data_IF_703949951488
#
_entry.id   IF_703949951488
#
_cell.length_a   1.000
_cell.length_b   1.000
_cell.length_c   1.000
_cell.angle_alpha   90.00
_cell.angle_beta   90.00
_cell.angle_gamma   90.00
#
_symmetry.space_group_name_H-M   'P 1'
#
loop_
_entity.id
_entity.type
_entity.pdbx_description
1 polymer ?
#
# COMPACT_ATOMS: atom_id res chain seq x y z
N UNK A 1 23.31 15.37 -4.54
CA UNK A 1 23.67 15.57 -3.21
C UNK A 1 23.21 16.94 -2.72
N UNK A 2 23.88 18.02 -3.67
CA UNK A 2 23.29 19.81 -2.90
C UNK A 2 21.88 20.17 -3.58
N UNK A 3 21.64 19.33 -4.69
CA UNK A 3 19.75 19.69 -4.96
C UNK A 3 18.95 18.85 -4.05
N UNK A 4 19.20 17.90 -3.81
CA UNK A 4 18.64 16.82 -2.74
C UNK A 4 17.96 17.64 -1.48
N UNK A 5 19.60 18.05 -0.66
CA UNK A 5 19.56 18.58 0.34
C UNK A 5 18.75 19.75 0.38
N UNK A 6 18.83 21.35 -0.75
CA UNK A 6 17.40 21.81 -0.58
C UNK A 6 16.41 21.26 -0.98
N UNK A 7 15.96 20.71 -1.91
CA UNK A 7 14.66 19.90 -1.57
C UNK A 7 14.10 19.62 -0.22
N UNK A 8 15.01 18.91 0.57
CA UNK A 8 14.46 18.01 1.81
C UNK A 8 14.50 19.25 3.04
N UNK A 9 15.16 20.63 2.83
CA UNK A 9 15.24 21.96 3.52
C UNK A 9 13.82 22.63 3.33
N UNK A 10 13.71 22.61 1.92
CA UNK A 10 12.04 23.11 1.78
C UNK A 10 11.02 22.30 2.24
N UNK A 11 10.97 21.14 1.85
CA UNK A 11 10.45 20.37 2.43
C UNK A 11 9.94 20.59 3.98
N UNK A 12 10.93 20.18 4.82
CA UNK A 12 10.66 20.79 5.70
C UNK A 12 10.07 22.15 6.74
N UNK A 13 10.30 23.35 5.40
CA UNK A 13 9.41 24.37 5.91
C UNK A 13 8.36 24.20 5.22
N UNK A 14 7.90 24.28 4.56
CA UNK A 14 6.42 23.91 4.18
C UNK A 14 5.78 22.66 4.87
N UNK A 15 6.13 21.42 5.61
CA UNK A 15 5.46 20.73 6.61
C UNK A 15 5.28 21.39 7.81
N UNK A 16 6.03 22.85 8.11
CA UNK A 16 6.24 23.46 9.52
C UNK A 16 5.40 24.55 9.46
N UNK A 17 5.06 25.00 8.16
CA UNK A 17 3.60 25.96 7.89
C UNK A 17 2.54 25.61 7.57
N UNK A 18 1.62 26.94 8.00
CA UNK A 18 0.26 27.16 7.80
C UNK A 18 -0.55 26.31 6.53
N UNK A 19 -0.03 26.33 5.46
CA UNK A 19 -1.06 25.98 4.36
C UNK A 19 -0.12 24.60 3.73
N UNK A 20 0.30 23.59 4.33
CA UNK A 20 1.02 22.33 4.54
C UNK A 20 0.19 21.92 2.69
N UNK A 21 -0.78 21.74 2.30
CA UNK A 21 -1.56 20.74 1.79
C UNK A 21 -1.00 22.02 0.05
N UNK A 22 -1.12 23.00 -0.07
CA UNK A 22 -0.73 24.09 -0.98
C UNK A 22 0.77 24.10 -1.27
N UNK A 23 1.15 23.81 0.15
CA UNK A 23 3.15 23.64 -0.13
C UNK A 23 3.39 22.28 -0.88
N UNK A 24 2.68 21.71 -0.68
CA UNK A 24 3.28 20.06 -0.88
C UNK A 24 2.66 19.77 -2.58
N UNK A 25 1.54 20.54 -2.81
CA UNK A 25 1.19 20.43 -4.31
C UNK A 25 2.20 21.24 -5.00
N UNK A 26 2.59 22.18 -4.79
CA UNK A 26 3.49 22.92 -5.67
C UNK A 26 4.79 22.72 -5.09
N UNK A 27 5.36 22.01 -4.28
CA UNK A 27 6.52 21.03 -4.25
C UNK A 27 6.75 20.13 -5.00
N UNK A 28 5.82 19.44 -5.46
CA UNK A 28 5.74 18.21 -5.83
C UNK A 28 5.81 18.58 -7.51
N UNK A 29 4.78 19.73 -7.59
CA UNK A 29 4.87 20.17 -9.51
C UNK A 29 5.62 20.85 -9.91
N UNK A 30 6.89 21.52 -8.84
CA UNK A 30 8.37 21.93 -9.20
C UNK A 30 9.00 20.67 -8.99
N UNK A 31 9.01 20.11 -8.40
CA UNK A 31 9.88 18.89 -8.54
C UNK A 31 9.73 18.05 -9.27
N UNK A 32 8.59 17.93 -10.06
CA UNK A 32 8.62 16.55 -10.97
C UNK A 32 7.97 17.40 -12.69
N UNK A 33 7.24 18.57 -12.78
CA UNK A 33 7.19 19.30 -14.01
C UNK A 33 8.41 20.00 -14.36
N UNK A 34 9.31 20.36 -13.54
CA UNK A 34 10.94 20.97 -14.13
C UNK A 34 11.13 19.82 -15.33
N UNK A 35 11.01 20.24 -16.66
CA UNK A 35 12.07 19.39 -17.71
C UNK A 35 13.02 19.18 -17.94
N UNK A 36 13.83 19.66 -16.65
CA UNK A 36 15.38 19.39 -16.92
C UNK A 36 15.46 18.66 -16.03
N UNK A 37 14.58 18.10 -14.90
CA UNK A 37 15.06 17.31 -14.18
C UNK A 37 14.71 15.77 -14.31
N UNK A 38 13.87 15.43 -15.39
CA UNK A 38 13.34 14.09 -16.03
C UNK A 38 14.40 13.63 -16.68
N UNK A 39 15.26 13.87 -17.21
CA UNK A 39 16.22 13.41 -18.33
C UNK A 39 17.69 13.18 -17.42
N UNK A 40 17.59 12.03 -17.76
CA UNK A 40 18.92 11.06 -16.91
C UNK A 40 19.21 11.71 -15.57
N UNK A 41 19.86 12.22 -15.30
CA UNK A 41 20.32 12.89 -13.89
C UNK A 41 19.34 13.03 -12.97
N UNK A 42 18.10 14.05 -13.52
CA UNK A 42 16.98 14.30 -12.71
C UNK A 42 16.47 13.51 -12.21
N UNK A 43 15.89 12.15 -13.25
CA UNK A 43 14.76 11.24 -12.71
C UNK A 43 15.68 10.36 -11.36
N UNK A 44 16.87 10.59 -11.08
CA UNK A 44 17.18 10.00 -10.08
C UNK A 44 17.22 11.26 -9.05
N UNK A 45 17.17 12.19 -9.13
CA UNK A 45 16.77 13.36 -8.15
C UNK A 45 15.26 13.25 -7.87
N UNK A 46 14.67 13.19 -8.74
CA UNK A 46 12.89 13.08 -8.60
C UNK A 46 12.39 11.96 -8.13
N UNK A 47 13.03 10.50 -8.45
CA UNK A 47 13.02 9.74 -6.88
C UNK A 47 13.55 9.76 -5.90
N UNK A 48 14.34 10.47 -5.60
CA UNK A 48 14.58 10.73 -3.99
C UNK A 48 13.85 11.68 -3.29
N UNK A 49 13.42 12.66 -4.15
CA UNK A 49 12.53 14.04 -3.70
C UNK A 49 11.02 12.77 -2.83
N UNK A 50 10.86 12.18 -4.18
CA UNK A 50 9.53 11.12 -3.85
C UNK A 50 9.58 10.57 -2.68
N UNK A 51 10.58 10.04 -2.40
CA UNK A 51 11.11 8.75 -1.68
C UNK A 51 11.22 9.70 0.10
N UNK A 52 11.67 10.87 0.09
CA UNK A 52 11.73 11.96 1.12
C UNK A 52 10.56 12.19 1.26
N UNK A 53 9.68 12.58 0.29
CA UNK A 53 8.65 12.89 0.68
C UNK A 53 7.39 11.96 1.26
N UNK A 54 7.62 10.75 0.81
CA UNK A 54 6.61 9.84 1.41
C UNK A 54 7.31 9.72 2.81
N UNK A 55 8.37 9.64 3.43
CA UNK A 55 8.80 8.99 4.62
C UNK A 55 8.49 10.52 5.50
N UNK A 56 8.72 12.25 4.90
CA UNK A 56 8.17 12.86 5.67
C UNK A 56 6.43 13.37 5.91
N UNK A 57 5.91 12.70 4.87
CA UNK A 57 4.80 12.34 5.08
C UNK A 57 4.55 11.70 6.12
N UNK A 58 4.99 10.62 6.21
CA UNK A 58 4.64 8.99 6.82
C UNK A 58 4.72 10.09 8.38
N UNK A 59 5.75 10.24 8.27
CA UNK A 59 6.31 10.60 10.16
C UNK A 59 5.17 11.86 10.42
N UNK A 60 5.15 12.49 9.77
CA UNK A 60 3.98 13.79 9.59
C UNK A 60 2.88 13.35 10.15
N UNK A 61 2.32 12.35 9.43
CA UNK A 61 0.76 11.57 10.10
C UNK A 61 1.14 10.98 11.19
N UNK A 62 2.58 10.11 11.76
CA UNK A 62 2.16 9.59 12.87
C UNK A 62 2.62 10.47 14.16
N UNK A 63 2.65 12.01 13.72
CA UNK A 63 2.94 12.76 14.85
C UNK A 63 1.70 13.53 15.11
N UNK A 64 1.01 12.87 16.19
CA UNK A 64 -0.01 14.02 16.93
C UNK A 64 -0.07 15.17 16.97
N UNK A 65 1.34 15.66 16.90
CA UNK A 65 0.89 17.42 17.28
C UNK A 65 0.89 17.80 15.70
N UNK A 66 1.25 17.20 14.84
CA UNK A 66 0.95 17.81 13.39
C UNK A 66 -0.30 17.81 12.51
N UNK A 67 -0.64 19.01 12.22
CA UNK A 67 -1.57 19.19 11.45
C UNK A 67 -2.31 18.06 10.50
N UNK A 68 -0.83 17.22 9.79
CA UNK A 68 -1.49 15.65 8.82
C UNK A 68 -1.75 14.66 9.85
N UNK A 69 -1.91 15.04 11.14
CA UNK A 69 -3.08 13.76 11.90
C UNK A 69 -4.02 13.44 11.57
N UNK A 70 -4.10 14.48 11.08
CA UNK A 70 -6.20 14.66 10.65
C UNK A 70 -5.94 13.74 9.37
N UNK A 71 -6.40 12.64 9.45
CA UNK A 71 -6.24 11.58 8.29
C UNK A 71 -7.36 12.13 6.66
N UNK A 72 -8.22 13.15 7.25
CA UNK A 72 -9.02 13.35 6.12
C UNK A 72 -7.75 14.25 5.29
N UNK A 73 -7.51 15.47 5.74
CA UNK A 73 -6.23 16.33 5.08
C UNK A 73 -4.94 15.45 4.50
N UNK A 74 -4.93 14.08 5.46
CA UNK A 74 -3.48 13.52 4.97
C UNK A 74 -4.11 12.59 3.52
N UNK A 75 -5.21 12.19 3.64
CA UNK A 75 -5.75 11.15 2.11
C UNK A 75 -5.61 12.51 1.31
N UNK A 76 -5.73 13.81 1.44
CA UNK A 76 -6.24 15.06 0.76
C UNK A 76 -5.20 15.55 0.06
N UNK A 77 -4.09 15.38 0.60
CA UNK A 77 -2.49 15.35 0.13
C UNK A 77 -2.10 14.14 -0.65
N UNK A 78 -2.16 13.25 -0.08
CA UNK A 78 -1.71 12.24 -0.83
C UNK A 78 -2.22 11.77 -2.46
N UNK A 79 -4.06 12.40 -2.56
CA UNK A 79 -4.36 12.46 -3.86
C UNK A 79 -4.13 13.59 -4.26
N UNK A 80 -3.73 14.84 -3.60
CA UNK A 80 -2.86 15.59 -5.18
C UNK A 80 -1.74 15.17 -5.30
N UNK A 81 -0.68 14.45 -4.42
CA UNK A 81 0.52 14.15 -4.95
C UNK A 81 0.41 13.48 -6.21
N UNK A 82 -0.54 12.38 -5.98
CA UNK A 82 -0.65 10.82 -7.31
C UNK A 82 -1.48 12.17 -8.98
N UNK A 83 -2.12 12.84 -8.32
CA UNK A 83 -2.51 13.73 -9.49
C UNK A 83 -1.30 14.69 -9.86
N UNK A 84 -1.17 15.55 -9.33
CA UNK A 84 -0.08 15.76 -9.85
C UNK A 84 1.47 14.96 -10.62
N UNK A 85 1.75 13.97 -10.02
CA UNK A 85 2.74 12.71 -10.77
C UNK A 85 2.24 12.24 -11.72
N UNK A 86 0.55 12.09 -12.17
CA UNK A 86 0.71 11.24 -13.13
C UNK A 86 1.22 11.25 -14.19
N UNK A 87 1.39 12.63 -14.84
CA UNK A 87 1.65 13.09 -15.83
C UNK A 87 3.24 12.21 -16.03
N UNK A 88 3.98 12.06 -15.00
CA UNK A 88 5.29 11.15 -15.14
C UNK A 88 5.08 10.08 -14.73
N UNK A 89 4.26 9.27 -14.41
CA UNK A 89 3.88 7.79 -14.00
C UNK A 89 4.23 6.76 -14.15
N UNK A 90 4.94 6.40 -15.51
CA UNK A 90 5.87 5.81 -16.37
C UNK A 90 7.40 5.33 -15.78
N UNK A 91 7.76 6.68 -15.39
CA UNK A 91 9.42 6.61 -15.15
C UNK A 91 9.32 6.58 -13.62
N UNK A 92 8.15 7.13 -12.55
CA UNK A 92 7.86 6.81 -11.16
C UNK A 92 7.14 5.77 -10.79
N UNK A 93 6.56 4.84 -11.16
CA UNK A 93 5.90 3.62 -10.97
C UNK A 93 5.92 3.24 -9.90
N UNK A 94 7.65 2.69 -9.32
CA UNK A 94 7.62 2.53 -7.75
C UNK A 94 7.76 3.34 -6.61
N UNK A 95 8.06 4.60 -6.36
CA UNK A 95 7.55 5.53 -5.32
C UNK A 95 6.23 6.15 -5.85
N UNK A 96 5.25 5.99 -7.41
CA UNK A 96 4.04 5.88 -6.84
C UNK A 96 3.12 5.09 -5.70
N UNK A 97 3.62 3.99 -6.38
CA UNK A 97 2.82 2.47 -5.65
C UNK A 97 3.10 2.90 -4.28
N UNK A 98 4.79 3.66 -3.82
CA UNK A 98 4.28 4.02 -2.00
C UNK A 98 3.58 5.05 -1.31
N UNK A 99 3.34 5.78 -2.48
CA UNK A 99 2.19 7.05 -2.25
C UNK A 99 1.04 5.96 -2.14
N UNK A 100 0.71 5.48 -3.10
CA UNK A 100 -0.74 4.90 -3.33
C UNK A 100 -0.79 3.86 -1.97
N UNK A 101 0.28 2.93 -1.80
CA UNK A 101 0.46 2.43 -0.42
C UNK A 101 -0.06 2.85 0.83
N UNK A 102 0.50 3.96 1.48
CA UNK A 102 0.57 5.04 2.38
C UNK A 102 -0.95 5.61 1.89
N UNK A 103 -1.70 5.78 0.94
CA UNK A 103 -2.82 6.56 0.84
C UNK A 103 -4.02 5.27 1.09
N UNK A 104 -3.68 3.91 0.81
CA UNK A 104 -4.59 2.99 1.04
C UNK A 104 -4.72 2.75 2.83
N UNK A 105 -3.50 2.50 3.08
CA UNK A 105 -2.89 2.39 4.97
C UNK A 105 -3.85 3.88 5.14
N UNK A 106 -4.15 4.68 4.79
CA UNK A 106 -5.18 5.94 5.35
C UNK A 106 -6.44 5.47 5.27
N UNK A 107 -6.76 5.10 4.05
CA UNK A 107 -8.49 4.79 3.53
C UNK A 107 -8.65 3.97 4.24
N UNK A 108 -8.10 2.94 4.89
CA UNK A 108 -8.37 1.18 5.87
C UNK A 108 -8.70 2.10 6.85
N UNK A 109 -7.89 3.27 7.53
CA UNK A 109 -8.47 3.72 8.95
C UNK A 109 -9.26 4.37 8.96
N UNK A 110 -9.96 4.90 7.86
CA UNK A 110 -11.11 5.53 7.33
C UNK A 110 -12.32 4.67 7.42
N UNK A 111 -11.86 3.43 7.13
CA UNK A 111 -13.01 2.49 6.95
C UNK A 111 -13.65 2.64 5.38
N UNK A 112 -12.95 3.53 4.71
CA UNK A 112 -13.37 3.38 3.41
C UNK A 112 -12.87 2.33 2.63
N UNK A 113 -13.23 1.03 2.99
CA UNK A 113 -12.13 0.05 2.17
C UNK A 113 -12.57 -0.62 0.49
N UNK A 114 -13.55 -0.01 0.14
CA UNK A 114 -13.71 0.17 -1.30
C UNK A 114 -12.51 1.17 -1.68
N UNK A 115 -12.68 1.81 -1.80
CA UNK A 115 -11.82 3.62 -2.18
C UNK A 115 -10.50 2.67 -2.34
N UNK A 116 -10.01 2.30 -0.76
CA UNK A 116 -8.46 1.80 -0.52
C UNK A 116 -8.12 0.38 -1.25
N UNK A 117 -8.72 -1.01 -1.92
CA UNK A 117 -9.07 -1.64 -2.94
C UNK A 117 -8.65 -1.19 -3.80
N UNK A 118 -9.78 -0.18 -4.63
CA UNK A 118 -9.08 0.69 -5.91
C UNK A 118 -7.86 1.30 -5.99
N UNK A 119 -7.73 2.16 -5.12
CA UNK A 119 -6.33 2.80 -4.83
C UNK A 119 -4.63 1.35 -5.10
N UNK A 120 -4.99 0.52 -4.55
CA UNK A 120 -3.90 -0.66 -4.79
C UNK A 120 -4.69 -1.42 -6.45
N UNK A 121 -5.50 -1.63 -6.83
CA UNK A 121 -6.09 -1.89 -7.94
C UNK A 121 -4.93 -1.50 -9.07
N UNK A 122 -4.86 0.32 -9.14
CA UNK A 122 -4.41 1.09 -10.18
C UNK A 122 -2.66 0.86 -9.71
N UNK A 123 -2.53 0.41 -8.51
CA UNK A 123 -0.73 -0.25 -8.55
C UNK A 123 -0.78 -1.69 -9.85
N UNK A 124 -1.72 -2.38 -9.65
CA UNK A 124 -1.31 -3.52 -10.42
C UNK A 124 -1.78 -3.58 -11.56
N UNK A 125 -2.56 -2.37 -11.72
CA UNK A 125 -2.80 -2.25 -13.89
C UNK A 125 -1.47 -1.34 -14.33
N UNK A 126 -1.13 -0.33 -13.11
CA UNK A 126 0.52 0.41 -14.01
C UNK A 126 1.41 -0.47 -13.57
N UNK A 127 2.10 -1.14 -12.94
CA UNK A 127 3.18 -1.80 -12.48
C UNK A 127 3.41 -3.26 -13.45
N UNK A 128 3.08 -3.16 -14.72
CA UNK A 128 2.70 -4.41 -15.75
C UNK A 128 4.19 -4.87 -15.86
N UNK A 129 4.04 -6.18 -15.57
CA UNK A 129 5.74 -6.86 -15.68
C UNK A 129 7.17 -6.36 -15.08
N UNK A 130 7.22 -5.25 -14.61
CA UNK A 130 8.57 -4.91 -14.24
C UNK A 130 9.01 -4.81 -12.89
N UNK A 131 8.28 -5.29 -11.90
CA UNK A 131 8.48 -5.61 -10.76
C UNK A 131 8.46 -6.58 -10.28
N UNK A 132 9.70 -7.54 -10.47
CA UNK A 132 10.07 -9.07 -10.19
C UNK A 132 9.93 -9.83 -9.13
N UNK A 133 9.07 -8.43 -8.16
CA UNK A 133 9.05 -9.68 -6.73
C UNK A 133 7.73 -9.88 -6.57
N UNK A 134 7.67 -11.05 -6.54
CA UNK A 134 6.26 -11.91 -6.18
C UNK A 134 5.91 -12.03 -4.94
N UNK A 135 6.66 -11.98 -3.95
CA UNK A 135 6.06 -11.89 -2.76
C UNK A 135 5.68 -10.07 -2.43
N UNK A 136 5.76 -9.63 -2.50
CA UNK A 136 5.28 -7.81 -2.85
C UNK A 136 4.17 -8.32 -3.29
N UNK A 137 3.56 -8.46 -4.74
CA UNK A 137 2.36 -9.31 -5.42
C UNK A 137 1.38 -9.95 -4.28
N UNK A 138 1.88 -10.40 -4.24
CA UNK A 138 1.48 -11.72 -2.95
C UNK A 138 0.61 -11.05 -2.27
N UNK A 139 1.64 -9.90 -1.62
CA UNK A 139 1.15 -8.99 -0.08
C UNK A 139 -0.39 -8.03 -0.86
N UNK A 140 0.34 -7.67 -1.84
CA UNK A 140 -0.68 -6.51 -2.47
C UNK A 140 -2.38 -7.33 -3.05
N UNK A 141 -2.06 -8.33 -3.84
CA UNK A 141 -3.22 -9.22 -4.10
C UNK A 141 -3.73 -9.82 -2.94
N UNK A 142 -3.13 -10.10 -1.86
CA UNK A 142 -4.08 -10.44 -0.69
C UNK A 142 -4.77 -9.52 0.25
N UNK A 143 -4.34 -8.36 0.41
CA UNK A 143 -4.20 -7.07 1.18
C UNK A 143 -5.91 -6.77 0.17
N UNK A 144 -5.82 -6.26 -1.15
CA UNK A 144 -6.81 -5.93 -2.20
C UNK A 144 -8.10 -7.63 -1.81
N UNK A 145 -7.75 -8.47 -1.80
CA UNK A 145 -8.86 -9.20 -1.64
C UNK A 145 -9.64 -9.03 0.11
N UNK A 146 -8.91 -8.67 1.12
CA UNK A 146 -9.27 -8.25 2.54
C UNK A 146 -10.17 -7.19 2.20
N UNK A 147 -9.23 -6.02 1.18
CA UNK A 147 -10.70 -4.97 1.41
C UNK A 147 -12.02 -5.09 0.68
N UNK A 148 -11.51 -5.97 -0.11
CA UNK A 148 -12.86 -6.35 -1.29
C UNK A 148 -13.72 -7.37 -0.64
N UNK A 149 -13.66 -7.77 0.45
CA UNK A 149 -13.91 -8.42 1.43
C UNK A 149 -14.79 -8.00 2.74
N UNK A 150 -14.15 -7.20 2.91
CA UNK A 150 -14.84 -5.68 4.23
C UNK A 150 -15.92 -4.73 3.15
N UNK A 151 -15.46 -4.65 2.00
CA UNK A 151 -16.33 -3.79 0.72
C UNK A 151 -17.58 -4.63 0.46
N UNK A 152 -17.93 -6.04 0.84
CA UNK A 152 -18.68 -7.05 0.47
C UNK A 152 -18.73 -7.32 -0.92
N UNK A 153 -17.94 -7.10 -1.73
CA UNK A 153 -17.33 -7.26 -3.09
C UNK A 153 -16.63 -8.54 -3.12
N UNK A 154 -17.59 -9.78 -2.90
CA UNK A 154 -17.21 -10.82 -2.96
C UNK A 154 -16.17 -11.56 -4.13
N UNK A 155 -17.10 -11.01 -5.67
CA UNK A 155 -16.20 -11.35 -7.07
C UNK A 155 -15.25 -10.73 -7.00
N UNK A 156 -14.77 -9.90 -6.52
CA UNK A 156 -13.56 -8.89 -7.07
C UNK A 156 -12.06 -9.51 -5.87
N UNK A 157 -13.30 -10.22 -5.02
CA UNK A 157 -11.98 -10.38 -4.07
C UNK A 157 -11.59 -12.04 -4.43
N UNK A 158 -12.57 -12.62 -4.96
CA UNK A 158 -11.90 -14.04 -5.35
C UNK A 158 -11.34 -13.95 -6.42
N UNK A 159 -11.25 -13.13 -7.56
CA UNK A 159 -10.36 -12.98 -8.45
C UNK A 159 -9.11 -12.40 -8.33
N UNK A 160 -8.85 -11.81 -7.13
CA UNK A 160 -7.25 -11.56 -6.72
C UNK A 160 -6.92 -12.70 -5.79
N UNK A 161 -7.53 -13.57 -5.09
CA UNK A 161 -7.36 -14.30 -4.44
C UNK A 161 -7.17 -15.44 -5.28
N UNK A 162 -7.58 -15.43 -6.76
CA UNK A 162 -6.98 -16.27 -7.80
C UNK A 162 -5.87 -15.93 -8.58
N UNK A 163 -5.48 -14.49 -8.80
CA UNK A 163 -4.30 -13.78 -8.67
C UNK A 163 -3.07 -14.51 -7.75
N UNK A 164 -3.62 -13.96 -6.76
CA UNK A 164 -2.61 -14.37 -5.69
C UNK A 164 -1.95 -16.23 -5.49
N UNK A 165 -3.15 -16.69 -5.54
CA UNK A 165 -2.81 -18.14 -5.63
C UNK A 165 -1.60 -18.63 -6.94
N UNK A 166 -1.80 -17.82 -8.49
CA UNK A 166 -0.54 -17.95 -9.42
C UNK A 166 0.58 -17.31 -9.16
N UNK A 167 0.70 -16.46 -7.66
CA UNK A 167 2.45 -15.98 -7.46
C UNK A 167 2.68 -16.52 -6.12
N UNK A 168 1.82 -17.58 -5.47
CA UNK A 168 2.28 -18.59 -4.93
C UNK A 168 3.56 -19.44 -4.69
N UNK A 169 4.95 -18.68 -4.51
CA UNK A 169 6.06 -19.60 -4.78
C UNK A 169 6.53 -19.27 -2.89
N UNK A 170 6.22 -18.84 -2.38
CA UNK A 170 6.60 -18.08 -1.40
C UNK A 170 6.20 -18.93 -0.33
N UNK A 171 7.56 -18.52 0.77
CA UNK A 171 7.90 -19.46 2.13
C UNK A 171 7.29 -18.48 3.20
N UNK A 172 6.54 -17.96 2.63
CA UNK A 172 5.39 -16.42 4.21
C UNK A 172 4.23 -17.36 4.21
N UNK A 173 4.87 -18.12 5.39
CA UNK A 173 3.10 -18.76 6.02
C UNK A 173 1.91 -18.05 6.46
N UNK A 174 2.64 -17.05 6.44
CA UNK A 174 1.85 -15.66 7.63
C UNK A 174 1.15 -15.39 6.32
N UNK A 175 1.28 -15.06 4.69
CA UNK A 175 0.14 -14.69 3.59
C UNK A 175 -0.36 -15.49 3.21
N UNK A 176 0.37 -17.01 3.53
CA UNK A 176 -0.17 -18.16 3.05
C UNK A 176 -1.79 -18.25 3.94
N UNK A 177 -1.28 -18.34 5.39
CA UNK A 177 -2.72 -18.23 6.38
C UNK A 177 -3.50 -16.92 5.99
N UNK A 178 -3.09 -15.98 6.07
CA UNK A 178 -4.39 -14.84 5.49
C UNK A 178 -5.03 -15.30 4.08
N UNK A 179 -3.76 -15.63 3.27
CA UNK A 179 -4.95 -15.95 1.59
C UNK A 179 -5.76 -17.20 2.18
N UNK A 180 -5.45 -17.74 2.90
CA UNK A 180 -6.13 -19.02 3.25
C UNK A 180 -8.04 -18.82 3.75
N UNK A 181 -7.57 -17.47 4.79
CA UNK A 181 -8.96 -17.21 5.87
C UNK A 181 -9.45 -15.95 4.80
N UNK A 182 -9.13 -15.88 3.59
CA UNK A 182 -9.68 -14.94 3.05
C UNK A 182 -10.63 -15.61 2.21
N UNK A 183 -9.63 -16.63 1.16
CA UNK A 183 -10.51 -17.61 0.68
C UNK A 183 -11.80 -18.41 1.31
N UNK A 184 -11.63 -18.99 2.77
CA UNK A 184 -12.72 -19.14 3.54
C UNK A 184 -13.86 -18.32 3.46
N UNK A 185 -13.89 -17.34 4.03
CA UNK A 185 -14.92 -15.58 3.90
C UNK A 185 -15.48 -16.33 2.77
N UNK A 186 -14.76 -15.71 1.28
CA UNK A 186 -15.42 -15.86 0.00
C UNK A 186 -16.39 -17.13 0.00
N UNK A 187 -16.22 -18.34 0.23
CA UNK A 187 -16.89 -19.64 0.41
C UNK A 187 -18.31 -19.59 0.91
N UNK A 188 -17.65 -18.91 2.21
CA UNK A 188 -19.03 -18.55 3.03
C UNK A 188 -19.94 -17.20 2.66
N UNK A 189 -19.23 -16.18 2.32
CA UNK A 189 -20.36 -15.41 1.70
C UNK A 189 -21.13 -15.98 0.16
N UNK A 190 -20.24 -16.73 -0.73
CA UNK A 190 -20.85 -17.64 -1.84
C UNK A 190 -22.16 -18.86 -1.21
N UNK A 191 -22.18 -18.65 0.08
CA UNK A 191 -22.95 -19.91 0.68
C UNK A 191 -22.51 -21.57 0.58
N UNK A 192 -21.33 -21.79 0.38
CA UNK A 192 -20.13 -22.87 0.19
C UNK A 192 -19.68 -23.21 1.77
N UNK A 193 -20.54 -23.37 2.49
CA UNK A 193 -20.88 -23.51 3.52
C UNK A 193 -19.69 -24.98 3.91
N UNK A 194 -20.35 -25.68 3.26
CA UNK A 194 -19.10 -27.05 3.22
C UNK A 194 -17.53 -26.91 2.97
N UNK A 195 -17.36 -26.14 2.06
CA UNK A 195 -15.84 -25.71 1.62
C UNK A 195 -15.42 -24.65 2.80
N UNK A 196 -16.16 -24.20 3.11
CA UNK A 196 -15.55 -22.92 4.00
C UNK A 196 -15.52 -23.72 5.25
N UNK A 197 -16.25 -24.07 6.18
CA UNK A 197 -16.26 -25.06 7.40
C UNK A 197 -15.22 -25.90 7.01
N UNK A 198 -14.18 -26.81 5.76
CA UNK A 198 -13.64 -27.51 6.18
C UNK A 198 -12.44 -26.52 6.07
N UNK A 199 -12.35 -25.82 5.60
CA UNK A 199 -10.99 -24.76 4.86
C UNK A 199 -10.62 -24.19 6.57
N UNK A 200 -11.90 -23.77 7.56
CA UNK A 200 -11.82 -23.18 8.79
C UNK A 200 -11.07 -24.16 9.58
N UNK A 201 -11.51 -25.01 9.79
CA UNK A 201 -11.18 -26.17 10.36
C UNK A 201 -9.88 -26.93 10.08
N UNK A 202 -8.95 -26.80 9.07
CA UNK A 202 -7.59 -26.74 8.53
C UNK A 202 -6.95 -25.88 9.15
N UNK A 203 -7.52 -24.60 9.06
CA UNK A 203 -6.77 -23.65 9.77
C UNK A 203 -6.92 -23.49 11.34
N UNK A 204 -7.54 -24.11 11.81
CA UNK A 204 -7.73 -24.37 13.19
C UNK A 204 -6.92 -24.88 13.52
N UNK A 205 -6.05 -26.17 13.30
CA UNK A 205 -5.81 -27.23 13.19
C UNK A 205 -3.92 -27.27 13.55
N UNK A 206 -3.93 -25.86 12.18
CA UNK A 206 -2.92 -25.71 12.09
C UNK A 206 -1.67 -24.15 13.01
N UNK A 207 -2.81 -23.62 13.16
CA UNK A 207 -2.83 -22.63 14.59
C UNK A 207 -2.70 -23.62 15.54
N UNK A 208 -3.41 -24.86 16.22
CA UNK A 208 -3.20 -25.30 17.06
C UNK A 208 -1.66 -26.11 17.24
N UNK A 209 -1.52 -26.61 16.13
CA UNK A 209 0.17 -27.09 16.12
C UNK A 209 1.11 -26.04 16.50
N UNK A 210 1.04 -24.87 15.95
CA UNK A 210 2.23 -23.79 15.60
C UNK A 210 1.99 -23.15 17.46
N UNK A 211 0.89 -23.30 17.88
CA UNK A 211 0.58 -22.90 19.39
C UNK A 211 1.11 -24.23 20.12
N UNK A 212 1.35 -25.61 19.84
CA UNK A 212 1.94 -26.55 20.60
C UNK A 212 3.60 -26.53 20.51
N UNK A 213 4.22 -26.18 19.37
CA UNK A 213 5.06 -26.44 19.25
C UNK A 213 5.83 -24.46 19.86
N UNK A 214 5.38 -23.61 20.16
CA UNK A 214 5.70 -23.08 20.92
C UNK A 214 5.52 -22.84 21.77
N UNK A 215 4.78 -23.87 22.92
CA UNK A 215 4.75 -24.28 24.57
C UNK A 215 6.01 -25.50 24.18
N UNK A 216 6.42 -26.15 23.15
CA UNK A 216 7.20 -27.02 23.33
C UNK A 216 8.68 -26.88 23.67
N UNK A 217 8.76 -25.30 23.01
CA UNK A 217 10.08 -24.94 22.95
C UNK A 217 10.25 -23.86 24.06
N UNK A 218 9.32 -23.63 24.79
CA UNK A 218 8.91 -22.96 26.30
C UNK A 218 9.60 -23.75 27.39
N UNK A 219 9.11 -24.69 27.32
CA UNK A 219 8.98 -25.94 28.23
C UNK A 219 10.81 -26.36 28.54
N UNK A 220 11.32 -26.35 27.11
CA UNK A 220 12.85 -27.30 26.89
C UNK A 220 13.78 -26.19 27.32
#
# INVERSE_FOLDING_TARGET
AKRTAAYAHVLENILQGEEVREGIATYVRDALLDRVNMVGAGLIVGRQVLQDLCAALHTAHTDRTHPLSDTSLYVAVLRDVLASAHAQAVNLEDELAQVRLLLADALEDQHAYADAAHVLQEITADAGRRLRNDALWLRIYVRIARLLLSADDVAGAELYLKRAASALHADDDTLMHEARVCQALVWDRQRRFGDAAQRFWELCLRSDEAHREAFAAAVA
#
